data_IF_061217033375
#
_entry.id   IF_061217033375
#
_cell.length_a   1.000
_cell.length_b   1.000
_cell.length_c   1.000
_cell.angle_alpha   90.00
_cell.angle_beta   90.00
_cell.angle_gamma   90.00
#
_symmetry.space_group_name_H-M   'P 1'
#
loop_
_entity.id
_entity.type
_entity.pdbx_description
1 polymer ?
#
# COMPACT_ATOMS: atom_id res chain seq x y z
N UNK A 1 11.52 12.15 22.53
CA UNK A 1 11.86 11.21 22.45
C UNK A 1 11.11 10.13 21.72
N UNK A 2 9.97 11.06 21.20
CA UNK A 2 8.80 10.07 20.70
C UNK A 2 8.80 10.61 18.93
N UNK A 3 9.91 11.20 18.38
CA UNK A 3 10.27 11.92 17.65
C UNK A 3 10.34 10.41 16.85
N UNK A 4 9.97 9.83 15.39
CA UNK A 4 10.78 9.01 14.76
C UNK A 4 10.73 8.90 13.23
N UNK A 5 11.10 8.08 12.65
CA UNK A 5 10.88 8.26 10.87
C UNK A 5 10.37 7.32 10.24
N UNK A 6 9.12 7.08 9.71
CA UNK A 6 8.39 6.40 9.22
C UNK A 6 8.94 6.40 7.86
N UNK A 7 9.99 4.99 7.71
CA UNK A 7 10.13 4.54 5.86
C UNK A 7 9.20 4.34 5.11
N UNK A 8 7.84 3.89 5.17
CA UNK A 8 6.62 3.85 4.37
C UNK A 8 6.33 5.12 4.19
N UNK A 9 6.09 6.13 4.82
CA UNK A 9 5.54 7.06 5.02
C UNK A 9 6.54 7.81 4.05
N UNK A 10 7.86 8.06 4.08
CA UNK A 10 9.28 9.20 3.96
C UNK A 10 8.83 10.18 4.76
N UNK A 11 8.40 10.00 6.07
CA UNK A 11 7.96 11.32 7.30
C UNK A 11 8.34 11.07 8.30
N UNK A 12 8.33 12.28 9.48
CA UNK A 12 8.34 12.11 10.48
C UNK A 12 7.24 12.04 10.81
N UNK A 13 6.90 11.12 12.29
CA UNK A 13 5.67 10.69 12.97
C UNK A 13 6.05 11.12 14.77
N UNK A 14 5.21 11.27 15.52
CA UNK A 14 5.16 11.46 16.90
C UNK A 14 4.52 9.78 17.29
N UNK A 15 5.52 8.98 18.24
CA UNK A 15 4.98 7.78 18.67
C UNK A 15 5.53 8.16 19.93
N UNK A 16 4.06 8.16 20.76
CA UNK A 16 3.60 8.32 22.34
C UNK A 16 2.96 9.85 22.49
N UNK A 17 3.63 10.19 23.70
CA UNK A 17 2.98 11.54 24.00
C UNK A 17 4.22 12.76 23.79
N UNK A 18 4.01 13.91 23.71
CA UNK A 18 4.76 14.91 23.51
C UNK A 18 4.20 16.26 24.61
N UNK A 19 4.75 17.62 25.12
CA UNK A 19 4.49 18.40 26.00
C UNK A 19 3.57 19.37 25.30
N UNK A 20 3.08 19.14 24.13
CA UNK A 20 2.18 20.01 23.65
C UNK A 20 1.28 19.47 22.50
N UNK A 21 0.36 20.14 22.32
CA UNK A 21 -1.11 19.37 21.92
C UNK A 21 -1.01 18.73 20.11
N UNK A 22 -1.38 17.71 20.27
CA UNK A 22 -1.06 16.75 19.07
C UNK A 22 -1.88 15.95 18.63
N UNK A 23 -2.95 16.65 17.56
CA UNK A 23 -3.71 16.28 17.13
C UNK A 23 -4.13 14.79 15.88
N UNK A 24 -2.55 14.47 15.79
CA UNK A 24 -2.39 13.74 14.71
C UNK A 24 -1.20 12.79 15.03
N UNK A 25 -0.64 11.34 14.50
CA UNK A 25 0.64 10.71 14.47
C UNK A 25 1.48 11.43 13.57
N UNK A 26 1.33 12.63 12.90
CA UNK A 26 2.16 12.80 11.83
C UNK A 26 2.94 14.00 11.92
N UNK A 27 4.19 14.28 11.82
CA UNK A 27 4.59 15.52 12.21
C UNK A 27 4.12 16.66 11.80
N UNK A 28 3.67 17.80 11.99
CA UNK A 28 3.49 19.23 11.55
C UNK A 28 4.30 20.28 11.33
N UNK A 29 4.04 21.17 10.82
CA UNK A 29 5.16 22.71 10.89
C UNK A 29 5.07 23.20 11.91
N UNK A 30 3.53 22.92 13.08
CA UNK A 30 3.46 23.31 13.45
C UNK A 30 4.58 22.77 15.11
N UNK A 31 4.72 21.10 14.99
CA UNK A 31 5.36 20.39 15.66
C UNK A 31 6.83 21.31 16.07
N UNK A 32 7.31 21.63 14.90
CA UNK A 32 8.74 22.25 14.91
C UNK A 32 8.49 23.61 15.79
N UNK A 33 7.42 24.35 15.53
CA UNK A 33 7.67 25.97 16.36
C UNK A 33 7.29 25.37 17.99
N UNK A 34 6.59 24.05 18.20
CA UNK A 34 6.17 23.72 19.67
C UNK A 34 7.74 23.26 20.32
N UNK A 35 8.44 22.42 19.69
CA UNK A 35 9.48 21.86 19.79
C UNK A 35 10.49 22.90 20.31
N UNK A 36 11.36 23.83 19.45
CA UNK A 36 11.69 25.19 19.54
C UNK A 36 11.28 25.26 20.87
N UNK A 37 9.94 26.29 21.10
CA UNK A 37 9.42 26.71 22.28
C UNK A 37 9.59 25.86 23.53
N UNK A 38 9.61 24.85 23.75
CA UNK A 38 9.65 23.54 24.28
C UNK A 38 11.17 23.75 24.63
N UNK A 39 12.03 23.23 24.15
CA UNK A 39 13.48 23.65 24.20
C UNK A 39 13.91 24.93 24.85
N UNK A 40 13.66 25.76 24.39
CA UNK A 40 14.27 27.21 24.61
C UNK A 40 14.02 27.50 25.86
N UNK A 41 12.32 27.22 26.20
CA UNK A 41 12.31 27.41 27.70
C UNK A 41 12.49 26.76 28.61
N UNK A 42 13.29 25.50 28.33
CA UNK A 42 13.70 24.65 29.17
C UNK A 42 15.16 24.53 29.29
N UNK A 43 15.82 24.61 28.17
CA UNK A 43 17.61 24.27 27.90
C UNK A 43 18.41 25.10 27.40
N UNK A 44 17.77 26.45 26.96
CA UNK A 44 17.97 27.77 26.51
C UNK A 44 17.78 27.63 24.81
N UNK A 45 18.67 28.81 24.55
CA UNK A 45 18.33 29.22 22.83
C UNK A 45 19.46 28.56 22.00
N UNK A 46 18.98 27.82 20.97
CA UNK A 46 19.65 26.99 19.75
C UNK A 46 19.62 27.73 18.37
N UNK A 47 20.20 27.49 17.58
CA UNK A 47 20.05 28.09 16.22
C UNK A 47 18.87 27.20 15.70
N UNK A 48 18.04 27.49 14.55
CA UNK A 48 17.55 27.11 13.52
C UNK A 48 18.18 26.11 12.91
N UNK A 49 19.23 26.11 12.56
CA UNK A 49 20.10 25.02 12.25
C UNK A 49 19.96 23.91 12.79
N UNK A 50 20.65 24.08 14.21
CA UNK A 50 20.88 22.67 14.97
C UNK A 50 19.21 22.31 15.49
N UNK A 51 18.66 22.77 15.22
CA UNK A 51 17.63 22.23 15.61
C UNK A 51 16.75 21.30 14.69
N UNK A 52 17.26 21.66 13.56
CA UNK A 52 16.55 20.81 12.51
C UNK A 52 17.23 19.65 12.11
N UNK A 53 19.27 19.88 12.58
CA UNK A 53 19.98 18.82 12.39
C UNK A 53 19.50 17.94 13.42
N UNK A 54 19.19 18.35 14.67
CA UNK A 54 18.66 17.58 15.81
C UNK A 54 18.01 16.78 15.86
N UNK A 55 16.71 17.24 15.26
CA UNK A 55 15.08 16.28 14.84
C UNK A 55 15.50 15.52 14.18
N UNK A 56 16.11 15.74 12.67
CA UNK A 56 16.12 14.65 11.68
C UNK A 56 17.21 13.71 12.44
N UNK A 57 17.82 13.70 13.19
CA UNK A 57 19.10 12.85 13.17
C UNK A 57 18.72 11.83 14.33
N UNK A 58 17.53 12.43 15.88
CA UNK A 58 17.15 11.78 16.27
C UNK A 58 15.91 11.18 15.74
N UNK A 59 15.42 11.90 14.69
CA UNK A 59 13.88 10.51 13.73
C UNK A 59 14.85 9.50 13.12
N UNK A 60 15.90 10.06 12.58
CA UNK A 60 16.70 9.12 11.34
C UNK A 60 17.15 7.79 12.41
N UNK A 61 17.70 8.17 13.65
CA UNK A 61 18.03 7.25 14.75
C UNK A 61 17.18 5.93 15.09
N UNK A 62 15.77 6.56 14.86
CA UNK A 62 14.80 5.60 15.28
C UNK A 62 13.60 5.34 14.07
N UNK A 63 14.21 5.09 13.10
CA UNK A 63 14.13 4.99 11.88
C UNK A 63 12.95 3.66 11.99
N UNK A 64 11.43 3.22 11.36
CA UNK A 64 10.86 2.14 11.31
C UNK A 64 10.23 1.92 10.54
N UNK A 65 9.70 0.69 10.08
CA UNK A 65 8.94 0.24 9.17
C UNK A 65 7.69 -0.22 9.53
N UNK A 66 6.27 0.83 9.55
CA UNK A 66 5.52 0.36 10.31
C UNK A 66 4.62 -1.14 10.32
N UNK A 67 4.29 -1.41 8.29
CA UNK A 67 4.04 -2.68 8.02
C UNK A 67 5.12 -3.94 8.31
N UNK A 68 6.33 -3.88 8.16
CA UNK A 68 7.53 -4.77 8.45
C UNK A 68 7.43 -5.21 9.92
N UNK A 69 6.75 -4.06 10.95
CA UNK A 69 6.75 -4.22 12.44
C UNK A 69 5.41 -5.19 12.72
N UNK A 70 4.01 -4.77 11.74
CA UNK A 70 2.99 -5.66 11.77
C UNK A 70 3.30 -7.05 11.10
N UNK A 71 3.79 -7.20 9.64
CA UNK A 71 4.24 -8.56 9.49
C UNK A 71 4.81 -9.59 10.52
N UNK A 72 5.63 -8.46 11.39
CA UNK A 72 6.60 -9.27 12.09
C UNK A 72 5.77 -9.61 13.65
N UNK A 73 5.11 -9.02 13.97
CA UNK A 73 4.14 -9.12 15.14
C UNK A 73 2.83 -10.22 14.46
N UNK A 74 2.70 -10.67 13.55
CA UNK A 74 1.48 -11.66 13.40
C UNK A 74 1.76 -13.15 13.77
N UNK A 75 0.64 -13.55 14.43
CA UNK A 75 0.39 -14.68 15.02
C UNK A 75 1.01 -16.07 13.90
N UNK A 76 1.19 -17.10 14.51
CA UNK A 76 1.73 -18.23 13.91
C UNK A 76 0.37 -18.46 13.07
N UNK A 77 0.92 -19.41 11.49
CA UNK A 77 -0.62 -19.28 10.73
C UNK A 77 -0.91 -20.55 11.30
N UNK A 78 -2.02 -20.49 11.41
CA UNK A 78 -2.92 -22.09 11.81
C UNK A 78 -2.65 -22.80 11.07
N UNK A 79 -2.72 -23.00 9.59
CA UNK A 79 -2.60 -23.91 8.88
C UNK A 79 -3.67 -23.69 8.04
N UNK A 80 -4.44 -23.34 7.75
CA UNK A 80 -5.69 -23.19 7.60
C UNK A 80 -5.37 -22.24 5.98
N UNK A 81 -6.21 -22.83 5.23
CA UNK A 81 -5.45 -21.85 3.75
C UNK A 81 -6.98 -21.50 3.46
N UNK A 82 -6.65 -19.71 3.06
CA UNK A 82 -7.54 -18.55 3.14
C UNK A 82 -6.87 -17.69 1.79
N UNK A 83 -5.48 -17.70 1.15
CA UNK A 83 -5.46 -16.88 0.65
C UNK A 83 -6.42 -16.89 -0.71
N UNK A 84 -5.49 -18.77 -1.35
CA UNK A 84 -6.29 -18.78 -2.50
C UNK A 84 -7.62 -18.65 -2.91
N UNK A 85 -8.53 -18.85 -1.94
CA UNK A 85 -10.12 -18.55 -1.67
C UNK A 85 -10.26 -17.23 -1.73
N UNK A 86 -9.68 -16.64 -1.30
CA UNK A 86 -10.11 -15.08 -1.08
C UNK A 86 -11.34 -14.71 -1.55
N UNK A 87 -11.25 -14.46 -3.12
CA UNK A 87 -11.83 -13.91 -3.63
C UNK A 87 -13.15 -14.54 -4.18
N UNK A 88 -13.16 -16.34 -3.94
CA UNK A 88 -13.94 -16.81 -4.01
C UNK A 88 -15.20 -16.88 -2.97
N UNK A 89 -14.31 -16.75 -1.60
CA UNK A 89 -15.22 -16.93 -0.54
C UNK A 89 -16.25 -15.91 -0.29
N UNK A 90 -15.30 -14.38 -1.03
CA UNK A 90 -15.91 -13.16 -0.08
C UNK A 90 -16.51 -12.55 -1.20
N UNK A 91 -16.32 -12.87 -2.13
CA UNK A 91 -16.74 -11.78 -3.63
C UNK A 91 -17.42 -12.82 -4.54
N UNK A 92 -17.77 -14.29 -4.78
CA UNK A 92 -18.28 -15.03 -5.44
C UNK A 92 -17.92 -15.23 -6.66
N UNK A 93 -16.00 -15.27 -6.95
CA UNK A 93 -15.69 -15.20 -8.06
C UNK A 93 -15.65 -17.11 -8.26
N UNK A 94 -15.28 -17.64 -9.39
CA UNK A 94 -15.27 -18.11 -10.05
C UNK A 94 -13.77 -19.36 -9.61
N UNK A 95 -13.85 -20.87 -8.66
CA UNK A 95 -13.32 -21.62 -8.56
C UNK A 95 -12.56 -21.94 -9.33
N UNK A 96 -11.41 -21.57 -9.67
CA UNK A 96 -10.03 -21.72 -10.89
C UNK A 96 -9.03 -21.87 -10.58
N UNK A 97 -7.85 -22.52 -11.18
CA UNK A 97 -6.25 -22.53 -10.71
C UNK A 97 -6.10 -20.84 -11.56
N UNK A 98 -6.73 -20.25 -11.88
CA UNK A 98 -6.61 -18.63 -12.47
C UNK A 98 -6.71 -18.04 -10.97
N UNK A 99 -7.90 -17.67 -11.25
CA UNK A 99 -8.99 -16.72 -9.59
C UNK A 99 -7.45 -16.94 -8.35
N UNK A 100 -7.29 -18.56 -8.10
CA UNK A 100 -6.10 -18.67 -7.08
C UNK A 100 -5.33 -18.32 -7.27
N UNK A 101 -4.38 -18.43 -7.98
CA UNK A 101 -3.28 -18.12 -8.87
C UNK A 101 -2.86 -16.60 -9.00
N UNK A 102 -3.72 -16.02 -9.32
CA UNK A 102 -3.73 -14.60 -9.29
C UNK A 102 -4.08 -13.90 -7.95
N UNK A 103 -4.56 -13.96 -7.06
CA UNK A 103 -4.61 -13.45 -5.73
C UNK A 103 -3.84 -14.00 -5.03
N UNK A 104 -3.11 -15.14 -4.73
CA UNK A 104 -1.85 -15.56 -4.37
C UNK A 104 -1.17 -14.62 -4.45
N UNK A 105 -0.51 -14.71 -6.01
CA UNK A 105 0.73 -13.72 -6.21
C UNK A 105 0.76 -12.26 -6.05
N UNK A 106 -1.12 -11.66 -6.07
CA UNK A 106 -0.96 -10.25 -5.38
C UNK A 106 -0.96 -10.06 -4.30
N UNK A 107 -1.09 -11.02 -3.82
CA UNK A 107 -0.88 -11.05 -2.12
C UNK A 107 0.39 -11.35 -1.50
N UNK A 108 1.26 -11.91 -2.13
CA UNK A 108 2.45 -12.59 -1.99
C UNK A 108 3.34 -11.12 -2.34
N UNK A 109 3.10 -10.22 -3.44
CA UNK A 109 3.80 -8.96 -3.62
C UNK A 109 3.82 -8.18 -2.98
N UNK A 110 2.88 -8.24 -2.18
CA UNK A 110 2.35 -6.91 -1.26
C UNK A 110 3.58 -7.03 0.23
N UNK A 111 3.54 -8.08 0.66
CA UNK A 111 4.80 -8.68 1.34
C UNK A 111 6.13 -8.64 0.40
N UNK A 112 6.17 -8.82 -0.56
CA UNK A 112 7.80 -9.32 -1.02
C UNK A 112 8.33 -7.11 -1.39
N UNK A 113 7.59 -6.70 -1.88
CA UNK A 113 7.52 -5.22 -1.89
C UNK A 113 7.94 -4.26 -1.05
N UNK A 114 7.33 -4.98 0.55
CA UNK A 114 7.97 -4.50 1.68
C UNK A 114 9.31 -5.02 2.26
N UNK A 115 9.29 -6.25 1.99
CA UNK A 115 10.63 -6.72 2.21
C UNK A 115 11.67 -6.25 1.48
N UNK A 116 11.66 -6.20 0.19
CA UNK A 116 12.34 -6.24 -1.17
C UNK A 116 12.06 -4.51 -1.65
N UNK A 117 11.96 -3.02 -1.27
CA UNK A 117 11.43 -2.09 -1.93
C UNK A 117 11.85 -2.07 -3.35
N UNK A 118 11.15 -1.80 -3.98
CA UNK A 118 11.31 -1.74 -6.08
C UNK A 118 11.56 -2.95 -6.31
N UNK A 119 10.72 -4.15 -5.51
CA UNK A 119 10.86 -5.40 -6.48
C UNK A 119 10.23 -5.57 -7.46
N UNK A 120 10.19 -6.17 -8.75
CA UNK A 120 9.56 -6.02 -9.84
C UNK A 120 8.04 -6.78 -9.76
N UNK A 121 7.06 -5.98 -9.78
CA UNK A 121 5.68 -6.21 -9.59
C UNK A 121 5.06 -5.25 -10.16
N UNK A 122 4.56 -5.84 -12.15
CA UNK A 122 3.95 -4.74 -12.88
C UNK A 122 2.68 -5.17 -13.32
N UNK A 123 1.97 -5.44 -12.10
CA UNK A 123 0.52 -6.74 -12.52
C UNK A 123 -0.43 -5.86 -11.40
N UNK A 124 -1.60 -5.45 -11.92
CA UNK A 124 -2.72 -5.23 -10.83
C UNK A 124 -3.95 -6.04 -11.11
N UNK A 125 -4.17 -6.36 -9.96
CA UNK A 125 -5.19 -7.63 -10.06
C UNK A 125 -6.58 -6.68 -10.17
N UNK A 126 -7.35 -6.83 -11.01
CA UNK A 126 -8.81 -5.95 -11.32
C UNK A 126 -10.27 -6.85 -11.02
N UNK A 127 -10.81 -6.41 -10.11
CA UNK A 127 -11.82 -7.13 -9.75
C UNK A 127 -12.95 -6.43 -10.02
N UNK A 128 -13.73 -7.40 -11.40
CA UNK A 128 -15.11 -6.79 -12.01
C UNK A 128 -16.56 -7.40 -11.57
N UNK A 129 -17.02 -6.63 -11.12
CA UNK A 129 -18.35 -7.50 -10.40
C UNK A 129 -19.16 -5.63 -10.18
N UNK A 130 -20.26 -6.28 -9.98
CA UNK A 130 -21.79 -5.33 -9.49
C UNK A 130 -20.97 -4.58 -8.06
N UNK A 131 -21.70 -3.02 -8.09
CA UNK A 131 -21.23 -2.39 -7.22
C UNK A 131 -22.03 -2.21 -6.23
N UNK A 132 -21.62 -2.29 -4.75
CA UNK A 132 -21.96 -2.77 -3.19
C UNK A 132 -21.76 -4.18 -2.89
N UNK A 133 -21.11 -4.70 -3.72
CA UNK A 133 -20.51 -6.50 -3.47
C UNK A 133 -19.47 -6.47 -2.25
N UNK A 134 -18.78 -5.46 -2.01
CA UNK A 134 -17.73 -5.24 -1.11
C UNK A 134 -16.38 -5.64 -1.34
N UNK A 135 -16.13 -5.38 -2.72
CA UNK A 135 -15.16 -5.03 -3.54
C UNK A 135 -14.02 -4.19 -2.59
N UNK A 136 -14.16 -2.70 -2.65
CA UNK A 136 -13.28 -1.52 -2.01
C UNK A 136 -13.26 -2.25 -0.65
N UNK A 137 -14.31 -2.81 0.46
CA UNK A 137 -14.36 -3.33 1.24
C UNK A 137 -12.96 -4.40 1.64
N UNK A 138 -13.21 -5.08 0.70
CA UNK A 138 -12.12 -6.16 1.50
C UNK A 138 -10.89 -6.04 0.93
N UNK A 139 -10.39 -4.90 0.12
CA UNK A 139 -8.87 -4.24 -0.10
C UNK A 139 -9.36 -3.42 0.79
N UNK A 140 -9.79 -2.60 1.47
CA UNK A 140 -9.45 -1.27 2.06
C UNK A 140 -8.94 -2.30 3.76
N UNK A 141 -10.33 -3.80 4.28
CA UNK A 141 -9.64 -4.23 5.24
C UNK A 141 -8.39 -5.21 5.35
N UNK A 142 -8.06 -5.59 4.02
CA UNK A 142 -7.07 -6.10 3.74
C UNK A 142 -5.31 -5.16 4.21
N UNK A 143 -5.75 -3.93 3.88
CA UNK A 143 -4.37 -3.31 4.08
C UNK A 143 -4.48 -2.58 5.37
N UNK A 144 -5.62 -2.32 6.27
CA UNK A 144 -6.23 -1.59 7.47
C UNK A 144 -5.72 0.21 6.83
N UNK A 145 -4.85 0.68 7.83
CA UNK A 145 -4.69 1.60 8.02
C UNK A 145 -3.66 2.46 6.79
N UNK A 146 -3.25 1.52 5.60
CA UNK A 146 -2.33 1.91 5.14
C UNK A 146 -3.10 1.34 3.62
N UNK A 147 -3.87 1.64 3.32
CA UNK A 147 -5.30 1.57 2.44
C UNK A 147 -5.62 2.59 2.11
N UNK A 148 -5.83 3.41 0.68
CA UNK A 148 -5.95 4.53 -0.09
C UNK A 148 -6.65 4.01 -1.05
N UNK A 149 -7.53 5.31 -1.40
CA UNK A 149 -8.49 4.71 -2.61
C UNK A 149 -8.40 5.99 -3.40
N UNK A 150 -7.49 6.91 -3.04
CA UNK A 150 -7.34 8.22 -3.36
C UNK A 150 -6.52 8.59 -4.54
N UNK A 151 -6.36 7.62 -5.35
CA UNK A 151 -5.47 8.15 -6.09
C UNK A 151 -6.06 7.74 -7.67
N UNK A 152 -6.28 8.38 -8.36
CA UNK A 152 -6.71 8.84 -9.60
C UNK A 152 -6.05 8.29 -11.17
N UNK A 153 -6.81 8.16 -12.09
CA UNK A 153 -5.80 8.15 -13.55
C UNK A 153 -4.88 8.84 -13.74
N UNK A 154 -5.48 10.22 -13.91
CA UNK A 154 -4.91 11.61 -13.95
C UNK A 154 -3.50 11.52 -13.55
N UNK A 155 -3.71 11.56 -12.11
CA UNK A 155 -2.30 11.52 -11.37
C UNK A 155 -1.25 10.56 -11.71
N UNK A 156 -1.54 9.63 -12.51
CA UNK A 156 -0.47 8.61 -12.84
C UNK A 156 0.26 9.29 -13.97
N UNK A 157 0.18 10.19 -14.12
CA UNK A 157 0.82 10.93 -15.50
C UNK A 157 1.96 11.54 -14.94
N UNK A 158 1.51 12.65 -13.53
CA UNK A 158 2.49 13.29 -13.29
C UNK A 158 2.96 12.92 -11.70
N UNK A 159 4.26 13.77 -11.12
CA UNK A 159 4.56 14.01 -9.52
C UNK A 159 3.63 13.64 -8.76
N UNK A 160 2.12 14.13 -8.83
CA UNK A 160 0.92 13.58 -7.69
C UNK A 160 0.81 12.48 -7.46
N UNK A 161 1.35 11.34 -8.50
CA UNK A 161 1.03 10.14 -8.29
C UNK A 161 2.26 9.72 -6.78
N UNK A 162 3.37 9.86 -6.88
CA UNK A 162 3.90 9.46 -6.36
C UNK A 162 4.28 9.90 -4.92
N UNK A 163 3.67 11.42 -4.32
CA UNK A 163 3.27 11.73 -3.31
C UNK A 163 1.86 11.42 -2.84
N UNK A 164 1.04 10.69 -3.65
CA UNK A 164 0.20 9.75 -3.12
C UNK A 164 -0.05 8.40 -2.90
N UNK A 165 1.62 7.77 -3.30
CA UNK A 165 1.95 6.53 -2.59
C UNK A 165 2.32 6.61 -1.40
N UNK A 166 2.61 7.55 -0.55
CA UNK A 166 3.43 7.56 0.74
C UNK A 166 2.25 7.16 1.31
N UNK A 167 3.13 6.26 2.35
CA UNK A 167 2.72 5.72 3.50
C UNK A 167 1.48 4.49 2.96
N UNK A 168 1.45 4.68 2.33
CA UNK A 168 0.46 3.16 1.49
C UNK A 168 0.54 2.22 1.41
N UNK A 169 0.08 0.63 1.67
CA UNK A 169 0.47 -0.32 1.28
C UNK A 169 -0.24 -0.84 -0.16
N UNK A 170 -1.45 -0.87 0.13
CA UNK A 170 -2.49 -1.52 -0.67
C UNK A 170 -3.45 -0.03 -1.46
N UNK A 171 -3.24 0.14 -2.28
CA UNK A 171 -3.98 1.30 -3.35
C UNK A 171 -5.08 1.26 -4.65
N UNK A 172 -6.15 0.96 -4.41
CA UNK A 172 -7.07 0.77 -5.27
C UNK A 172 -7.45 1.66 -6.38
N UNK A 173 -6.79 1.63 -7.78
CA UNK A 173 -7.26 2.78 -8.94
C UNK A 173 -9.13 2.00 -9.30
N UNK A 174 -9.80 3.25 -9.01
CA UNK A 174 -11.86 2.87 -8.98
C UNK A 174 -11.77 2.96 -10.65
N UNK A 175 -12.97 2.82 -10.92
CA UNK A 175 -13.79 3.50 -12.35
C UNK A 175 -13.06 3.16 -13.70
N UNK A 176 -12.36 1.71 -13.69
CA UNK A 176 -11.85 1.65 -15.15
C UNK A 176 -12.44 1.18 -16.16
N UNK A 177 -13.40 1.30 -16.05
CA UNK A 177 -14.69 1.76 -17.25
C UNK A 177 -14.56 2.70 -17.93
N UNK A 178 -14.58 2.22 -19.32
CA UNK A 178 -14.38 3.32 -20.60
C UNK A 178 -13.24 4.11 -20.96
N UNK A 179 -11.80 3.47 -20.06
CA UNK A 179 -10.49 3.72 -20.48
C UNK A 179 -10.25 4.09 -21.67
N UNK A 180 -10.07 4.72 -22.40
CA UNK A 180 -8.99 5.15 -23.86
C UNK A 180 -7.94 4.59 -23.96
N UNK A 181 -7.52 4.03 -25.40
CA UNK A 181 -5.85 3.34 -25.29
C UNK A 181 -5.13 3.94 -24.70
N UNK A 182 -5.22 5.63 -24.66
CA UNK A 182 -4.16 6.22 -24.06
C UNK A 182 -4.34 6.29 -22.90
N UNK A 183 -5.32 6.08 -21.76
CA UNK A 183 -5.04 6.06 -20.45
C UNK A 183 -4.75 4.55 -19.97
N UNK A 184 -4.73 3.62 -20.90
CA UNK A 184 -4.32 2.24 -20.48
C UNK A 184 -2.96 2.26 -20.49
N UNK A 185 -2.45 2.88 -21.96
CA UNK A 185 -0.93 2.92 -21.99
C UNK A 185 -0.13 3.69 -20.35
N UNK A 186 -0.66 5.07 -19.75
CA UNK A 186 -0.46 5.56 -19.11
C UNK A 186 -0.05 4.46 -17.98
N UNK A 187 -1.39 3.72 -17.61
CA UNK A 187 -1.83 3.26 -16.72
C UNK A 187 -0.46 1.67 -16.58
N UNK A 188 -0.60 1.19 -17.74
CA UNK A 188 0.53 0.22 -17.96
C UNK A 188 2.20 0.78 -17.63
N UNK A 189 2.35 2.05 -18.03
CA UNK A 189 3.62 2.74 -17.83
C UNK A 189 4.04 2.87 -16.26
N UNK A 190 2.87 3.71 -15.44
CA UNK A 190 2.99 3.53 -14.32
C UNK A 190 2.93 2.47 -13.37
N UNK A 191 2.56 1.23 -14.08
CA UNK A 191 2.59 0.18 -13.43
C UNK A 191 3.91 -0.38 -13.05
N UNK A 192 4.65 -0.67 -14.00
CA UNK A 192 5.76 -0.60 -14.61
C UNK A 192 6.85 -0.24 -13.82
N UNK A 193 6.69 1.19 -12.93
CA UNK A 193 8.14 1.70 -12.31
C UNK A 193 8.19 0.92 -11.24
N UNK A 194 9.50 0.88 -11.06
CA UNK A 194 10.07 0.19 -9.69
C UNK A 194 10.26 1.30 -8.52
N UNK A 195 10.45 2.59 -9.16
CA UNK A 195 11.10 3.60 -8.25
C UNK A 195 10.51 4.78 -8.55
N UNK A 196 10.05 5.59 -7.65
CA UNK A 196 9.25 6.83 -8.14
C UNK A 196 10.42 7.88 -7.33
N UNK A 197 10.35 8.72 -8.45
CA UNK A 197 11.48 10.18 -8.38
C UNK A 197 10.50 11.46 -7.89
N UNK A 198 10.91 11.98 -6.64
CA UNK A 198 10.15 12.86 -5.69
C UNK A 198 11.30 13.23 -4.71
N UNK A 199 11.07 14.37 -4.18
CA UNK A 199 10.88 15.29 -3.48
C UNK A 199 10.72 15.17 -2.09
N UNK A 200 10.73 14.54 -1.13
CA UNK A 200 9.76 14.19 0.20
C UNK A 200 9.72 15.81 0.51
N UNK A 201 8.81 15.77 1.74
CA UNK A 201 8.50 17.02 2.24
C UNK A 201 9.34 17.84 2.96
N UNK A 202 10.78 17.65 3.34
CA UNK A 202 11.75 18.11 4.03
C UNK A 202 13.13 17.89 3.30
N UNK A 203 13.05 17.33 2.55
CA UNK A 203 14.25 16.76 1.25
C UNK A 203 14.48 18.06 0.46
N UNK A 204 16.25 18.36 0.74
CA UNK A 204 16.45 19.28 -0.18
C UNK A 204 16.86 18.66 -1.94
N UNK A 205 16.81 17.47 -2.24
CA UNK A 205 16.92 16.80 -3.03
C UNK A 205 15.92 16.17 -3.79
N UNK A 206 15.47 15.66 -5.14
CA UNK A 206 14.57 14.64 -5.65
C UNK A 206 15.43 13.41 -5.68
N UNK A 207 14.89 12.43 -4.90
CA UNK A 207 15.43 11.15 -4.56
C UNK A 207 14.69 10.10 -5.61
N UNK A 208 15.12 9.07 -5.83
CA UNK A 208 14.43 7.63 -6.11
C UNK A 208 14.10 7.11 -4.64
N UNK A 209 12.98 6.65 -4.90
CA UNK A 209 12.35 6.20 -3.92
C UNK A 209 11.73 4.89 -4.43
N UNK A 210 12.25 3.51 -3.71
CA UNK A 210 11.62 1.89 -4.07
C UNK A 210 10.20 2.20 -3.82
N UNK A 211 9.70 1.73 -4.50
CA UNK A 211 8.05 1.30 -4.49
C UNK A 211 7.22 0.05 -3.69
N UNK A 212 7.07 0.27 -2.72
CA UNK A 212 6.85 -0.62 -1.32
C UNK A 212 5.12 -0.73 -1.83
N UNK A 213 4.44 -0.38 -2.52
CA UNK A 213 3.10 -0.88 -2.11
C UNK A 213 2.35 -1.20 -3.68
N UNK A 214 1.54 -2.29 -3.63
CA UNK A 214 0.52 -3.05 -4.91
C UNK A 214 -0.44 -2.04 -5.13
N UNK A 215 -1.39 -2.57 -6.16
CA UNK A 215 -2.41 -1.78 -7.00
C UNK A 215 -3.28 -3.16 -7.20
N UNK A 216 -4.85 -2.73 -6.67
CA UNK A 216 -5.75 -3.67 -7.07
C UNK A 216 -6.79 -2.23 -8.11
N UNK A 217 -7.28 -2.79 -8.82
CA UNK A 217 -8.15 -2.13 -10.01
C UNK A 217 -9.81 -2.26 -9.46
N UNK A 218 -10.82 -1.70 -9.43
CA UNK A 218 -11.94 -1.91 -9.51
C UNK A 218 -12.69 -1.22 -10.86
N UNK A 219 -13.99 -2.28 -11.22
CA UNK A 219 -14.65 -1.91 -12.09
C UNK A 219 -15.93 -2.46 -12.00
N UNK A 220 -16.81 -1.94 -12.56
CA UNK A 220 -18.72 -2.30 -12.56
C UNK A 220 -18.99 -2.40 -14.16
N UNK A 221 -17.99 -2.27 -15.01
CA UNK A 221 -18.32 -2.82 -16.10
C UNK A 221 -18.29 -4.53 -16.87
N UNK A 222 -19.83 -4.55 -17.97
CA UNK A 222 -19.75 -5.38 -18.07
C UNK A 222 -18.81 -6.04 -18.94
N UNK A 223 -18.05 -5.44 -19.94
CA UNK A 223 -17.30 -5.69 -21.00
C UNK A 223 -17.04 -3.91 -21.47
N UNK A 224 -15.18 -4.49 -22.21
CA UNK A 224 -14.98 -3.26 -22.89
C UNK A 224 -13.95 -2.43 -22.01
N UNK A 225 -13.36 -3.14 -20.77
CA UNK A 225 -12.72 -2.14 -20.18
C UNK A 225 -11.06 -2.57 -20.28
N UNK A 226 -10.14 -2.24 -20.21
CA UNK A 226 -8.98 -3.02 -20.77
C UNK A 226 -8.40 -3.40 -22.06
N UNK A 227 -9.22 -2.50 -23.07
CA UNK A 227 -9.15 -2.78 -24.80
C UNK A 227 -8.44 -3.02 -25.27
N UNK A 228 -6.88 -3.48 -25.04
CA UNK A 228 -6.35 -3.79 -26.04
C UNK A 228 -5.53 -5.34 -25.49
N UNK A 229 -5.86 -5.47 -26.52
CA UNK A 229 -5.46 -6.69 -27.39
C UNK A 229 -3.43 -7.50 -26.97
N UNK A 230 -2.58 -6.04 -27.16
CA UNK A 230 -1.42 -6.40 -26.85
C UNK A 230 -0.82 -5.71 -26.05
N UNK A 231 -0.55 -6.37 -24.75
CA UNK A 231 0.11 -6.20 -23.28
C UNK A 231 -0.77 -6.30 -22.04
N UNK A 232 -1.75 -6.80 -22.15
CA UNK A 232 -3.06 -7.14 -20.99
C UNK A 232 -2.54 -7.79 -19.71
N UNK A 233 -1.33 -8.48 -20.09
CA UNK A 233 -0.68 -9.45 -19.01
C UNK A 233 -0.18 -8.54 -17.61
N UNK A 234 -0.81 -7.31 -17.74
CA UNK A 234 -0.50 -6.14 -16.55
C UNK A 234 -1.49 -6.18 -15.75
N UNK A 235 -2.82 -6.57 -16.26
CA UNK A 235 -3.68 -6.79 -16.05
C UNK A 235 -4.24 -7.75 -15.56
N UNK A 236 -4.95 -8.73 -14.28
CA UNK A 236 -5.52 -9.72 -13.96
C UNK A 236 -6.94 -9.81 -13.46
N UNK A 237 -7.54 -9.57 -14.67
CA UNK A 237 -9.33 -9.76 -14.24
C UNK A 237 -10.07 -10.77 -14.14
N UNK A 238 -10.39 -10.71 -12.96
CA UNK A 238 -11.15 -11.32 -12.02
C UNK A 238 -12.89 -10.95 -11.87
N UNK A 239 -13.71 -11.83 -12.29
CA UNK A 239 -15.21 -11.54 -12.26
C UNK A 239 -15.93 -11.77 -10.86
N UNK A 240 -15.88 -10.91 -10.26
CA UNK A 240 -16.44 -11.16 -9.03
C UNK A 240 -18.05 -10.59 -8.81
N UNK A 241 -19.13 -11.42 -8.85
CA UNK A 241 -20.62 -11.58 -9.37
C UNK A 241 -21.38 -11.03 -7.84
N UNK A 242 -20.38 -10.88 -7.19
CA UNK A 242 -20.94 -11.49 -5.46
C UNK A 242 -21.96 -12.49 -5.27
N UNK A 243 -22.32 -13.18 -4.14
CA UNK A 243 -22.92 -14.14 -3.84
C UNK A 243 -21.83 -15.12 -3.43
N UNK A 244 -20.63 -14.75 -2.97
CA UNK A 244 -19.55 -15.58 -1.94
C UNK A 244 -20.40 -16.25 -0.26
N UNK A 245 -19.59 -17.04 -0.26
CA UNK A 245 -20.37 -17.53 1.38
C UNK A 245 -20.10 -16.91 2.36
N UNK A 246 -19.40 -15.72 1.84
CA UNK A 246 -18.88 -15.01 3.33
C UNK A 246 -18.91 -13.37 2.54
N UNK A 247 -19.07 -12.52 3.63
CA UNK A 247 -19.23 -11.02 3.30
C UNK A 247 -18.04 -10.24 4.03
N UNK A 248 -17.67 -9.46 2.83
CA UNK A 248 -16.30 -8.51 2.76
C UNK A 248 -16.17 -7.87 4.13
N UNK A 249 -17.44 -7.32 4.89
CA UNK A 249 -17.61 -6.72 5.93
C UNK A 249 -17.58 -7.54 7.08
N UNK A 250 -17.64 -8.81 7.07
CA UNK A 250 -17.33 -9.76 8.07
C UNK A 250 -16.20 -10.35 8.27
N UNK A 251 -15.43 -10.06 7.25
CA UNK A 251 -13.65 -10.16 7.44
C UNK A 251 -13.07 -9.89 8.88
N UNK A 252 -12.59 -10.40 9.67
CA UNK A 252 -12.14 -9.95 11.37
C UNK A 252 -10.84 -9.73 10.93
N UNK A 253 -10.40 -9.10 12.15
CA UNK A 253 -8.90 -8.43 12.68
C UNK A 253 -8.12 -10.33 12.85
N UNK A 254 -9.04 -11.42 13.05
CA UNK A 254 -7.71 -12.90 13.06
C UNK A 254 -8.17 -13.04 11.96
N UNK A 255 -8.61 -13.12 10.79
CA UNK A 255 -9.18 -13.43 9.73
C UNK A 255 -7.98 -12.95 8.97
N UNK A 256 -7.87 -11.41 8.68
CA UNK A 256 -6.50 -10.84 7.97
C UNK A 256 -5.44 -11.10 8.59
N UNK A 257 -5.32 -11.06 9.63
CA UNK A 257 -3.78 -11.87 10.26
C UNK A 257 -3.39 -13.12 10.33
N UNK A 258 -4.59 -14.18 9.47
CA UNK A 258 -3.86 -15.42 9.37
C UNK A 258 -4.06 -15.28 7.96
N UNK A 259 -4.54 -14.58 7.58
CA UNK A 259 -4.37 -14.62 5.85
C UNK A 259 -3.10 -13.84 5.58
N UNK A 260 -2.56 -12.99 6.25
CA UNK A 260 -0.90 -12.52 6.06
C UNK A 260 -0.16 -13.79 6.63
N UNK A 261 -0.20 -13.61 7.78
CA UNK A 261 0.49 -15.21 8.11
C UNK A 261 0.71 -16.49 7.45
N UNK A 262 -0.27 -16.81 6.67
CA UNK A 262 -0.12 -17.42 5.33
C UNK A 262 0.48 -17.03 4.31
N UNK A 263 0.42 -15.62 3.97
CA UNK A 263 1.19 -15.39 3.09
C UNK A 263 2.91 -14.64 3.21
N UNK A 264 2.85 -14.93 4.08
CA UNK A 264 4.55 -14.67 4.88
C UNK A 264 5.03 -16.40 4.61
N UNK A 265 4.19 -17.11 4.99
CA UNK A 265 5.18 -18.88 4.56
C UNK A 265 4.82 -19.05 3.17
N UNK A 266 3.80 -18.81 2.43
CA UNK A 266 3.64 -18.46 0.44
C UNK A 266 5.20 -17.99 0.05
N UNK A 267 5.47 -16.69 0.54
CA UNK A 267 6.57 -15.97 0.34
C UNK A 267 8.10 -16.86 0.69
N UNK A 268 7.85 -17.44 1.45
CA UNK A 268 9.03 -18.08 2.01
C UNK A 268 9.04 -19.16 1.18
N UNK A 269 8.15 -19.83 1.25
CA UNK A 269 8.12 -21.77 0.30
C UNK A 269 8.32 -21.23 -0.86
N UNK A 270 7.64 -20.11 -1.59
CA UNK A 270 7.70 -19.97 -3.39
C UNK A 270 9.22 -19.40 -3.84
N UNK A 271 10.31 -19.67 -3.91
CA UNK A 271 11.10 -19.44 -4.95
C UNK A 271 10.87 -18.08 -6.43
N UNK A 272 11.35 -17.22 -6.43
CA UNK A 272 10.91 -15.92 -7.27
C UNK A 272 11.03 -16.00 -8.51
N UNK A 273 11.33 -17.42 -8.77
CA UNK A 273 11.01 -17.47 -10.84
C UNK A 273 9.91 -17.91 -10.81
N UNK A 274 8.90 -18.47 -9.87
CA UNK A 274 7.68 -18.27 -10.24
C UNK A 274 6.34 -17.44 -10.31
N UNK A 275 7.38 -16.30 -9.63
CA UNK A 275 6.10 -15.01 -9.79
C UNK A 275 6.48 -14.29 -11.45
N UNK A 276 6.98 -14.89 -12.21
CA UNK A 276 6.79 -14.51 -13.12
C UNK A 276 6.32 -14.49 -14.86
N UNK A 277 5.37 -15.83 -14.24
CA UNK A 277 4.73 -16.68 -15.23
C UNK A 277 3.45 -15.89 -15.52
#
# INVERSE_FOLDING_TARGET
QNIVFNQQLDGMEIKGEVPWKHPSKYWRDADDAQLISYVDSHYGTFSQRNYQIAVTKVADDRSYHPIREYLAALPEWDGVPRVDTLLIDYLGAEDNSYVRAVTRKTLCAAVRRVQEPGVKFDTMLVLNGPQGIGKSTLISRLAGEWFSDSLNLSDTKDKTAAEKLQGYWILEIGELAGLRKAEVETLRSFLSRQNDIYRAAFGRRATPHPRQCIFFGTTNAESGYLRDTTGNRRFWPVKTPGGGAKHSWELTHEDISQIWAEVLVLVETVSYTHLRA
#
